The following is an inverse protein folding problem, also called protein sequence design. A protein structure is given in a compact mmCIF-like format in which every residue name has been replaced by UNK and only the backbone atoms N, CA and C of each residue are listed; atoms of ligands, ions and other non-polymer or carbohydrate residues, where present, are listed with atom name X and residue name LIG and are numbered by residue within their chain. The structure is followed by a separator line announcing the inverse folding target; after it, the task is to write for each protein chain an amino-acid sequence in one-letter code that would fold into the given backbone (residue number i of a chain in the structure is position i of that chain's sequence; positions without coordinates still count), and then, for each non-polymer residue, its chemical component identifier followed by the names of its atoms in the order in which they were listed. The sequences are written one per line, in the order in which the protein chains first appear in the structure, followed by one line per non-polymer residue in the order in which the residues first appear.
data_IF_317863895671
#
_entry.id   IF_317863895671
#
_cell.length_a   1.000
_cell.length_b   1.000
_cell.length_c   1.000
_cell.angle_alpha   90.00
_cell.angle_beta   90.00
_cell.angle_gamma   90.00
#
_symmetry.space_group_name_H-M   'P 1'
#
loop_
_entity.id
_entity.type
_entity.pdbx_description
1 polymer ?
#
# COMPACT_ATOMS: atom_id res chain seq x y z
N UNK A 1 -14.69 16.87 -10.89
CA UNK A 1 -15.02 15.55 -11.11
C UNK A 1 -16.43 15.23 -10.34
N UNK A 2 -17.19 14.15 -11.26
CA UNK A 2 -18.49 13.61 -10.45
C UNK A 2 -17.79 12.67 -9.62
N UNK A 3 -18.32 12.57 -8.11
CA UNK A 3 -18.40 11.93 -7.13
C UNK A 3 -19.87 10.86 -7.83
N UNK A 4 -19.42 9.35 -7.78
CA UNK A 4 -20.03 8.58 -8.45
C UNK A 4 -20.25 7.67 -6.91
N UNK A 5 -21.34 7.71 -6.03
CA UNK A 5 -21.03 6.86 -4.57
C UNK A 5 -21.30 5.50 -5.03
N UNK A 6 -20.01 4.96 -3.84
CA UNK A 6 -19.72 3.39 -4.56
C UNK A 6 -19.14 2.90 -5.76
N UNK A 7 -18.36 4.06 -6.24
CA UNK A 7 -17.36 4.44 -6.94
C UNK A 7 -16.33 3.18 -6.39
N UNK A 8 -15.33 2.44 -7.29
CA UNK A 8 -14.07 2.12 -7.20
C UNK A 8 -12.78 3.06 -7.42
N UNK A 9 -11.78 3.59 -6.38
CA UNK A 9 -11.05 4.07 -6.87
C UNK A 9 -9.59 3.35 -6.37
N UNK A 10 -8.76 3.28 -7.66
CA UNK A 10 -7.28 2.63 -7.39
C UNK A 10 -6.30 3.97 -7.16
N UNK A 11 -5.64 3.85 -6.09
CA UNK A 11 -4.88 4.73 -5.79
C UNK A 11 -3.15 3.89 -6.00
N UNK A 12 -2.36 4.93 -6.83
CA UNK A 12 -0.65 4.28 -6.79
C UNK A 12 0.31 5.24 -6.50
N UNK A 13 1.05 4.60 -5.25
CA UNK A 13 1.59 5.77 -4.62
C UNK A 13 3.17 5.34 -5.25
N UNK A 14 4.08 5.96 -5.38
CA UNK A 14 5.61 5.81 -6.03
C UNK A 14 6.60 6.57 -5.16
N UNK A 15 7.38 6.00 -4.60
CA UNK A 15 8.64 6.86 -3.91
C UNK A 15 9.69 6.28 -4.21
N UNK A 16 10.50 7.26 -4.61
CA UNK A 16 12.02 6.88 -5.20
C UNK A 16 12.88 6.93 -4.03
N UNK A 17 13.88 6.05 -4.00
CA UNK A 17 15.28 6.01 -3.18
C UNK A 17 16.41 6.61 -4.07
N UNK A 18 16.11 8.90 -3.84
CA UNK A 18 17.51 8.92 -4.42
C UNK A 18 19.00 8.91 -3.87
N UNK A 19 18.95 8.33 -2.45
CA UNK A 19 20.08 8.37 -2.43
C UNK A 19 21.35 7.49 -3.36
N UNK A 20 22.61 7.48 -2.65
CA UNK A 20 23.78 6.65 -2.96
C UNK A 20 23.85 5.30 -2.69
N UNK A 21 23.09 5.12 -1.27
CA UNK A 21 23.04 3.91 -0.55
C UNK A 21 21.61 3.17 -0.04
N UNK A 22 21.24 1.83 -0.76
CA UNK A 22 19.91 1.10 -0.68
C UNK A 22 19.30 1.61 0.99
N UNK A 23 18.21 1.96 0.98
CA UNK A 23 17.37 2.47 2.01
C UNK A 23 16.45 0.88 2.35
N UNK A 24 16.87 0.52 3.80
CA UNK A 24 16.49 -0.50 4.50
C UNK A 24 15.49 -0.10 5.77
N UNK A 25 14.89 -0.79 6.64
CA UNK A 25 13.41 -0.99 6.95
C UNK A 25 12.78 0.89 6.58
N UNK A 26 12.33 0.25 5.24
CA UNK A 26 11.85 1.19 4.87
C UNK A 26 10.16 1.16 5.10
N UNK A 27 9.52 2.41 5.65
CA UNK A 27 8.07 2.42 6.18
C UNK A 27 7.54 3.30 5.16
N UNK A 28 6.12 3.18 4.52
CA UNK A 28 5.12 3.67 3.79
C UNK A 28 4.27 4.04 5.05
N UNK A 29 3.92 5.43 5.28
CA UNK A 29 2.14 5.82 5.41
C UNK A 29 1.51 6.28 4.38
N UNK A 30 0.11 6.12 4.38
CA UNK A 30 -0.93 6.96 3.59
C UNK A 30 -2.10 7.17 3.93
N UNK A 31 -2.79 7.90 4.44
CA UNK A 31 -4.27 8.55 5.20
C UNK A 31 -5.28 8.38 3.86
N UNK A 32 -6.37 6.98 4.03
CA UNK A 32 -7.42 6.94 3.24
C UNK A 32 -7.85 7.96 3.38
N UNK A 33 -8.29 8.56 2.00
CA UNK A 33 -9.17 9.89 2.01
C UNK A 33 -10.49 9.94 2.79
N UNK A 34 -10.74 11.08 3.02
CA UNK A 34 -12.19 11.35 3.76
C UNK A 34 -13.57 11.17 2.76
N UNK A 35 -13.97 10.62 3.16
CA UNK A 35 -15.79 10.37 2.57
C UNK A 35 -15.26 8.77 1.81
N UNK A 36 -14.22 8.30 2.00
CA UNK A 36 -13.89 6.73 1.59
C UNK A 36 -13.81 5.92 2.31
N UNK A 37 -13.89 4.30 1.39
CA UNK A 37 -13.82 3.21 2.85
C UNK A 37 -12.57 2.50 2.25
N UNK A 38 -11.45 1.78 2.64
CA UNK A 38 -10.44 0.86 2.16
C UNK A 38 -11.49 -0.65 1.80
N UNK A 39 -10.87 -0.64 0.22
CA UNK A 39 -11.56 -1.91 0.03
C UNK A 39 -10.62 -3.05 0.13
N UNK A 40 -11.06 -4.40 0.62
CA UNK A 40 -11.02 -5.39 0.71
C UNK A 40 -10.98 -6.08 -0.47
N UNK A 41 -9.98 -7.42 -0.38
CA UNK A 41 -9.98 -8.64 -1.40
C UNK A 41 -9.82 -7.98 -3.16
N UNK A 42 -8.75 -7.09 -3.50
CA UNK A 42 -8.68 -6.35 -4.01
C UNK A 42 -7.74 -6.62 -5.37
N UNK A 43 -7.02 -7.69 -4.60
CA UNK A 43 -5.58 -7.98 -5.40
C UNK A 43 -5.47 -9.36 -5.02
N UNK A 44 -4.77 -10.03 -5.66
CA UNK A 44 -4.28 -11.83 -5.36
C UNK A 44 -5.29 -12.60 -5.43
N UNK A 45 -6.56 -12.76 -6.29
CA UNK A 45 -7.60 -13.42 -6.42
C UNK A 45 -8.83 -13.34 -5.34
N UNK A 46 -8.65 -11.85 -4.48
CA UNK A 46 -9.34 -11.32 -4.00
C UNK A 46 -8.74 -12.03 -2.09
N UNK A 47 -7.06 -12.38 -2.05
CA UNK A 47 -6.73 -12.99 -0.81
C UNK A 47 -6.29 -11.30 -0.53
N UNK A 48 -6.06 -10.57 -0.97
CA UNK A 48 -5.25 -9.21 -0.73
C UNK A 48 -5.19 -7.83 -1.08
N UNK A 49 -5.06 -6.90 -0.22
CA UNK A 49 -6.25 -5.73 -0.51
C UNK A 49 -5.08 -4.39 -0.83
N UNK A 50 -3.45 -4.95 -0.39
CA UNK A 50 -2.70 -3.99 -1.15
C UNK A 50 -1.38 -4.59 -1.86
N UNK A 51 -0.80 -4.16 -3.21
CA UNK A 51 0.05 -4.34 -3.58
C UNK A 51 1.19 -3.78 -3.53
N UNK A 52 2.49 -4.13 -3.50
CA UNK A 52 3.55 -3.15 -3.52
C UNK A 52 4.42 -3.85 -4.76
N UNK A 53 5.30 -2.96 -5.27
CA UNK A 53 6.27 -3.34 -6.52
C UNK A 53 7.85 -2.82 -6.25
N UNK A 54 8.64 -3.31 -5.77
CA UNK A 54 9.90 -3.06 -5.68
C UNK A 54 10.79 -3.26 -6.88
N UNK A 55 11.36 -2.18 -8.00
CA UNK A 55 12.03 -1.85 -8.91
C UNK A 55 11.33 -2.84 -9.81
N UNK A 56 11.74 -3.83 -10.84
CA UNK A 56 11.34 -4.99 -12.00
C UNK A 56 11.02 -6.02 -10.96
N UNK A 57 11.27 -6.13 -9.22
CA UNK A 57 10.93 -7.43 -8.57
C UNK A 57 9.22 -7.43 -9.03
N UNK A 58 9.04 -8.95 -8.86
CA UNK A 58 7.49 -9.87 -8.69
C UNK A 58 7.01 -8.59 -7.42
N UNK A 59 5.29 -8.63 -7.83
CA UNK A 59 4.63 -7.42 -7.00
C UNK A 59 4.60 -8.75 -5.49
N UNK A 60 4.93 -7.61 -3.93
CA UNK A 60 4.18 -8.68 -2.96
C UNK A 60 2.80 -8.17 -2.87
N UNK A 61 2.16 -9.20 -2.24
CA UNK A 61 0.75 -8.50 -1.84
C UNK A 61 0.97 -8.90 -0.32
N UNK A 62 0.09 -8.02 0.78
CA UNK A 62 -0.59 -7.95 1.66
C UNK A 62 -1.83 -7.73 2.21
N UNK A 63 -2.21 -7.60 3.48
CA UNK A 63 -3.21 -7.65 4.09
C UNK A 63 -3.11 -6.08 4.78
N UNK A 64 -3.90 -5.38 4.34
CA UNK A 64 -3.66 -4.34 5.81
C UNK A 64 -5.03 -4.43 6.65
N UNK A 65 -4.81 -5.41 7.92
CA UNK A 65 -5.53 -5.28 8.65
C UNK A 65 -6.01 -3.77 9.47
N UNK A 66 -7.48 -3.64 9.81
CA UNK A 66 -7.93 -2.86 10.45
C UNK A 66 -7.39 -3.03 12.22
N UNK A 67 -6.99 -1.61 12.75
CA UNK A 67 -6.60 -1.99 14.45
C UNK A 67 -5.04 -1.85 14.54
N UNK A 68 -4.29 -1.81 12.96
CA UNK A 68 -3.07 -1.14 13.67
C UNK A 68 -2.10 -2.32 14.20
N UNK A 69 -2.65 -3.80 14.06
CA UNK A 69 -2.00 -4.87 14.07
C UNK A 69 -1.72 -5.70 12.90
N UNK A 70 -0.33 -6.18 12.77
CA UNK A 70 0.14 -6.71 11.34
C UNK A 70 -0.06 -8.73 11.85
N UNK A 71 -1.47 -8.89 11.64
CA UNK A 71 -1.62 -10.32 12.55
C UNK A 71 -1.08 -11.51 11.95
N UNK A 72 -0.64 -11.46 10.51
CA UNK A 72 -0.30 -12.44 9.62
C UNK A 72 0.65 -11.88 9.75
N UNK A 73 1.69 -10.73 10.08
CA UNK A 73 2.72 -10.66 9.84
C UNK A 73 3.27 -10.72 8.19
N UNK A 74 2.67 -9.95 7.17
CA UNK A 74 2.33 -9.93 6.41
C UNK A 74 3.28 -8.06 5.79
N UNK A 75 3.40 -7.64 6.26
CA UNK A 75 3.71 -6.44 6.72
C UNK A 75 3.17 -5.21 6.38
N UNK A 76 1.07 -5.27 5.94
CA UNK A 76 0.90 -4.26 5.94
C UNK A 76 -0.68 -3.57 7.16
N UNK A 77 -1.07 -2.92 7.42
CA UNK A 77 -1.63 -3.01 8.49
C UNK A 77 -2.80 -1.45 8.22
N UNK A 78 -4.22 -1.20 8.56
CA UNK A 78 -4.57 0.09 8.43
C UNK A 78 -4.49 0.76 9.82
N UNK A 79 -3.76 1.39 10.30
CA UNK A 79 -3.77 1.88 11.26
C UNK A 79 -4.67 2.81 11.92
N UNK A 80 -5.00 3.23 13.42
CA UNK A 80 -6.06 4.60 13.77
C UNK A 80 -7.27 4.82 12.24
N UNK A 81 -7.40 6.36 12.05
CA UNK A 81 -8.54 6.65 11.26
C UNK A 81 -8.36 6.17 9.81
N UNK A 82 -7.84 5.26 9.56
CA UNK A 82 -7.65 4.44 8.10
C UNK A 82 -6.36 4.71 7.82
N UNK A 83 -4.95 4.76 8.02
CA UNK A 83 -4.00 5.07 7.92
C UNK A 83 -2.90 3.44 7.58
N UNK A 84 -3.34 3.53 6.16
CA UNK A 84 -2.16 2.64 5.77
C UNK A 84 -1.13 2.73 6.22
N UNK A 85 -0.27 1.85 6.36
CA UNK A 85 1.02 1.12 6.71
C UNK A 85 1.79 0.21 6.05
N UNK A 86 2.86 0.82 5.39
CA UNK A 86 3.15 -0.85 4.70
C UNK A 86 5.11 -1.16 4.88
N UNK A 87 5.45 -1.66 5.49
CA UNK A 87 6.66 -1.95 6.17
C UNK A 87 7.01 -3.52 6.00
N UNK A 88 8.31 -4.15 6.76
CA UNK A 88 8.37 -5.63 6.07
C UNK A 88 7.52 -6.41 6.88
N UNK A 89 7.70 -7.68 6.24
CA UNK A 89 8.08 -8.19 5.06
C UNK A 89 8.06 -7.64 3.59
N UNK A 90 6.79 -6.92 3.26
CA UNK A 90 6.08 -6.33 1.89
C UNK A 90 6.73 -5.61 1.35
N UNK A 91 7.74 -4.56 2.38
CA UNK A 91 8.49 -3.45 1.50
C UNK A 91 9.93 -3.13 2.91
N UNK A 92 11.04 -4.47 2.72
CA UNK A 92 12.20 -4.24 3.27
C UNK A 92 13.27 -3.26 3.07
N UNK A 93 13.47 -3.70 1.51
CA UNK A 93 14.79 -2.49 1.12
C UNK A 93 13.99 -2.08 -0.24
N UNK A 94 14.80 -0.60 -0.27
CA UNK A 94 14.56 -0.09 -1.88
C UNK A 94 16.12 0.12 -2.60
N UNK A 95 16.36 -0.22 -3.19
CA UNK A 95 17.80 -0.26 -3.90
C UNK A 95 18.01 1.30 -4.37
N UNK A 96 19.74 1.13 -4.93
CA UNK A 96 20.04 2.30 -5.52
C UNK A 96 20.17 2.49 -6.53
N UNK A 97 20.04 3.84 -7.31
CA UNK A 97 19.76 4.05 -8.96
C UNK A 97 18.80 4.39 -9.79
N UNK A 98 18.70 5.42 -10.45
CA UNK A 98 17.24 5.30 -11.86
C UNK A 98 16.63 3.94 -12.14
N UNK A 99 15.18 4.03 -11.39
CA UNK A 99 14.24 3.20 -11.28
C UNK A 99 14.05 2.26 -10.07
N UNK A 100 14.87 2.47 -9.67
CA UNK A 100 14.58 1.54 -7.49
C UNK A 100 13.66 2.83 -7.08
N UNK A 101 12.14 2.24 -7.49
CA UNK A 101 11.11 3.09 -6.80
C UNK A 101 10.16 1.38 -5.85
N UNK A 102 9.46 2.07 -4.87
CA UNK A 102 8.50 1.23 -4.96
C UNK A 102 7.25 1.92 -5.32
N UNK A 103 6.25 1.32 -5.79
CA UNK A 103 4.95 1.38 -6.43
C UNK A 103 3.66 0.50 -5.42
N UNK A 104 3.41 1.33 -3.94
CA UNK A 104 2.11 0.71 -3.75
C UNK A 104 1.07 1.24 -4.68
N UNK A 105 -0.21 0.07 -4.74
CA UNK A 105 -1.38 0.00 -5.03
C UNK A 105 -2.75 -0.51 -4.02
N UNK A 106 -3.52 0.09 -3.96
CA UNK A 106 -4.94 0.18 -3.04
C UNK A 106 -6.13 0.68 -3.57
N UNK A 107 -7.47 0.23 -3.15
CA UNK A 107 -8.55 0.63 -3.53
C UNK A 107 -9.20 1.20 -2.57
N UNK A 108 -10.23 2.16 -2.89
CA UNK A 108 -11.24 2.60 -1.82
C UNK A 108 -12.58 2.22 -2.91
N UNK A 109 -13.62 2.73 -1.78
CA UNK A 109 -15.00 2.73 -2.33
C UNK A 109 -15.58 4.58 -1.60
N UNK A 110 -16.11 5.34 -2.97
CA UNK A 110 -16.86 6.53 -2.54
C UNK A 110 -17.76 5.63 -1.74
N UNK A 111 -17.80 6.58 -0.38
CA UNK A 111 -18.86 6.54 0.76
C UNK A 111 -20.35 6.91 0.09
N UNK A 112 -21.82 5.87 0.47
CA UNK A 112 -22.98 6.77 0.03
C UNK A 112 -23.20 8.08 0.87
#
# INVERSE_FOLDING_TARGET
PKSIPGAVLEYAVTVVNAGGTAATGVVITDPVPANTTFANGTYNAGASNVQVQVGANPATFCVAEVGGTDSNADGCVLAGAGVLTVGAPALATVATGAGNAVTMRFRVTINN
#
